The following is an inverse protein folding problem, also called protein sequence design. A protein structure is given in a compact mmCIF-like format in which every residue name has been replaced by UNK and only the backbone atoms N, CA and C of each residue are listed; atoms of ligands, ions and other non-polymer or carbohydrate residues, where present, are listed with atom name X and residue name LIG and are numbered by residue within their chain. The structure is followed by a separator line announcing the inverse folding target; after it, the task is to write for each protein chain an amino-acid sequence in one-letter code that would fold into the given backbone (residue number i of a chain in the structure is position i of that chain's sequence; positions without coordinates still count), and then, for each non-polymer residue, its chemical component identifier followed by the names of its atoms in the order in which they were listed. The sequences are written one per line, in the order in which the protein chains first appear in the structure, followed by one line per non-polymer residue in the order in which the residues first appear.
data_IF_338558005850
#
_entry.id   IF_338558005850
#
_cell.length_a   1.000
_cell.length_b   1.000
_cell.length_c   1.000
_cell.angle_alpha   90.00
_cell.angle_beta   90.00
_cell.angle_gamma   90.00
#
_symmetry.space_group_name_H-M   'P 1'
#
loop_
_entity.id
_entity.type
_entity.pdbx_description
1 polymer ?
#
# COMPACT_ATOMS: atom_id res chain seq x y z
N UNK A 1 -8.58 -25.13 6.40
CA UNK A 1 -8.26 -23.72 7.47
C UNK A 1 -8.17 -22.59 6.43
N UNK A 2 -8.96 -21.87 6.12
CA UNK A 2 -8.73 -20.58 4.82
C UNK A 2 -7.71 -19.61 5.18
N UNK A 3 -6.86 -18.95 4.43
CA UNK A 3 -6.14 -17.93 4.71
C UNK A 3 -6.69 -16.66 4.66
N UNK A 4 -6.48 -15.63 5.80
CA UNK A 4 -6.63 -14.27 5.16
C UNK A 4 -5.68 -13.60 4.58
N UNK A 5 -5.81 -13.22 3.73
CA UNK A 5 -4.78 -12.32 2.72
C UNK A 5 -4.84 -11.15 2.56
N UNK A 6 -3.88 -10.40 3.29
CA UNK A 6 -3.47 -8.67 3.09
C UNK A 6 -2.66 -8.33 2.04
N UNK A 7 -2.87 -7.73 1.32
CA UNK A 7 -1.63 -6.93 0.27
C UNK A 7 -2.44 -6.00 -0.29
N UNK A 8 -1.68 -4.68 -0.63
CA UNK A 8 -1.80 -3.64 -1.08
C UNK A 8 -0.85 -2.85 -2.42
N UNK A 9 -1.26 -2.12 -3.34
CA UNK A 9 -0.62 -1.46 -4.47
C UNK A 9 -0.49 -0.04 -4.13
N UNK A 10 0.49 0.67 -4.16
CA UNK A 10 0.36 2.20 -4.51
C UNK A 10 -0.03 2.36 -5.40
N UNK A 11 -0.95 3.54 -5.81
CA UNK A 11 -1.73 4.13 -6.94
C UNK A 11 -0.33 5.03 -7.08
N UNK A 12 1.07 4.50 -7.78
CA UNK A 12 1.64 5.28 -8.53
C UNK A 12 2.00 6.27 -10.29
N UNK A 13 0.68 5.41 -10.55
CA UNK A 13 0.75 6.06 -12.02
C UNK A 13 0.94 5.06 -12.90
N UNK A 14 0.78 4.43 -14.20
CA UNK A 14 1.27 3.68 -15.42
C UNK A 14 1.73 2.63 -14.85
N UNK A 15 0.73 1.71 -14.07
CA UNK A 15 0.81 0.15 -13.89
C UNK A 15 1.35 -0.50 -15.65
N UNK A 16 2.23 -0.77 -14.96
CA UNK A 16 2.99 -1.19 -16.37
C UNK A 16 2.95 -3.44 -16.05
N UNK A 17 3.44 -3.81 -17.23
CA UNK A 17 3.83 -5.40 -17.11
C UNK A 17 4.59 -5.78 -15.75
N UNK A 18 5.27 -5.21 -15.43
CA UNK A 18 6.02 -4.95 -13.89
C UNK A 18 5.03 -5.55 -12.66
N UNK A 19 4.23 -4.50 -12.59
CA UNK A 19 3.44 -4.13 -11.13
C UNK A 19 2.42 -5.47 -11.61
N UNK A 20 1.91 -5.60 -12.98
CA UNK A 20 1.06 -6.75 -12.91
C UNK A 20 1.65 -8.32 -12.62
N UNK A 21 2.71 -8.58 -13.75
CA UNK A 21 3.44 -9.68 -13.01
C UNK A 21 4.07 -10.52 -11.53
N UNK A 22 4.59 -8.92 -11.18
CA UNK A 22 4.78 -8.91 -9.30
C UNK A 22 3.85 -9.16 -8.59
N UNK A 23 2.62 -8.30 -8.90
CA UNK A 23 2.14 -8.24 -7.84
C UNK A 23 0.21 -8.85 -8.38
N UNK A 24 -0.36 -7.91 -9.47
CA UNK A 24 -1.69 -8.50 -9.22
C UNK A 24 -2.14 -10.01 -10.09
N UNK A 25 -1.51 -10.51 -10.68
CA UNK A 25 -1.41 -11.75 -10.78
C UNK A 25 -1.58 -12.51 -9.73
N UNK A 26 -0.62 -12.54 -8.77
CA UNK A 26 -0.38 -13.52 -7.77
C UNK A 26 -1.54 -13.25 -7.20
N UNK A 27 -2.37 -11.46 -6.90
CA UNK A 27 -3.94 -11.47 -6.32
C UNK A 27 -4.85 -12.12 -6.90
N UNK A 28 -4.90 -12.53 -8.43
CA UNK A 28 -5.40 -13.31 -9.20
C UNK A 28 -5.74 -15.12 -8.40
N UNK A 29 -4.55 -15.06 -8.41
CA UNK A 29 -4.27 -16.19 -8.37
C UNK A 29 -5.02 -17.13 -7.08
N UNK A 30 -4.72 -16.06 -6.14
CA UNK A 30 -4.94 -16.31 -4.31
C UNK A 30 -6.25 -15.78 -4.47
N UNK A 31 -7.35 -15.03 -5.12
CA UNK A 31 -8.75 -14.64 -5.31
C UNK A 31 -9.40 -15.96 -5.90
N UNK A 32 -8.67 -16.58 -6.96
CA UNK A 32 -9.44 -17.82 -7.12
C UNK A 32 -9.46 -19.05 -6.29
N UNK A 33 -8.39 -18.87 -5.44
CA UNK A 33 -8.59 -20.00 -4.04
C UNK A 33 -9.74 -19.74 -3.26
N UNK A 34 -10.80 -20.31 -3.20
CA UNK A 34 -11.70 -19.97 -2.47
C UNK A 34 -12.15 -20.59 -1.19
N UNK A 35 -11.09 -20.96 -0.81
CA UNK A 35 -10.93 -21.44 0.65
C UNK A 35 -10.15 -19.66 1.47
N UNK A 36 -9.83 -18.98 0.75
CA UNK A 36 -8.85 -17.68 1.03
C UNK A 36 -9.92 -16.56 1.22
N UNK A 37 -9.69 -15.83 2.63
CA UNK A 37 -10.62 -15.04 2.36
C UNK A 37 -9.17 -13.09 2.07
N UNK A 38 -9.36 -12.76 0.61
CA UNK A 38 -8.52 -11.84 0.34
C UNK A 38 -9.38 -10.50 0.72
N UNK A 39 -8.32 -9.60 0.94
CA UNK A 39 -8.46 -8.05 1.27
C UNK A 39 -7.19 -7.34 0.57
N UNK A 40 -7.52 -6.52 -0.51
CA UNK A 40 -6.63 -5.93 -1.63
C UNK A 40 -6.79 -4.48 -1.44
N UNK A 41 -5.80 -3.84 -0.79
CA UNK A 41 -5.76 -2.18 -0.44
C UNK A 41 -5.12 -1.37 -1.47
N UNK A 42 -5.87 -0.18 -2.08
CA UNK A 42 -4.98 0.81 -3.01
C UNK A 42 -4.76 1.36 -1.73
N UNK A 43 -2.87 1.80 -1.73
CA UNK A 43 -2.35 2.02 -0.65
C UNK A 43 -1.74 3.61 -0.70
N UNK A 44 -2.95 4.49 -0.91
CA UNK A 44 -2.60 5.97 -1.52
C UNK A 44 -1.93 6.79 -0.11
N UNK A 45 -1.88 6.62 1.35
CA UNK A 45 -1.29 7.24 2.35
C UNK A 45 -0.01 6.80 1.84
N UNK A 46 0.49 5.63 1.45
CA UNK A 46 2.08 5.13 1.48
C UNK A 46 2.42 6.06 0.04
N UNK A 47 1.18 6.23 -1.01
CA UNK A 47 1.97 7.16 -1.64
C UNK A 47 2.45 8.29 -1.48
N UNK A 48 1.28 8.94 -0.70
CA UNK A 48 1.56 10.74 -0.42
C UNK A 48 3.09 10.68 0.39
N UNK A 49 3.58 9.81 0.46
CA UNK A 49 5.08 9.49 1.33
C UNK A 49 5.79 10.44 0.03
N UNK A 50 5.28 10.60 -1.03
CA UNK A 50 6.31 11.56 -1.69
C UNK A 50 5.07 12.36 -2.47
N UNK A 51 5.73 13.41 -3.25
CA UNK A 51 5.31 14.79 -3.43
C UNK A 51 3.83 14.13 -4.47
N UNK A 52 2.87 14.18 -4.69
CA UNK A 52 1.86 13.60 -5.44
C UNK A 52 0.75 15.07 -5.93
N UNK A 53 0.92 15.17 -7.16
CA UNK A 53 -0.38 15.92 -7.86
C UNK A 53 -1.74 15.24 -7.69
N UNK A 54 -2.52 16.33 -6.70
CA UNK A 54 -3.68 15.17 -5.80
C UNK A 54 -4.99 14.39 -7.05
N UNK A 55 -4.45 15.72 -8.12
CA UNK A 55 -5.94 14.92 -9.27
C UNK A 55 -4.87 13.79 -9.47
N UNK A 56 -3.53 13.82 -10.30
CA UNK A 56 -3.32 12.49 -11.01
C UNK A 56 -3.64 11.48 -9.72
N UNK A 57 -3.16 11.44 -8.14
CA UNK A 57 -3.31 10.73 -7.49
C UNK A 57 -4.68 9.98 -7.51
N UNK A 58 -5.81 11.02 -7.53
CA UNK A 58 -7.03 10.17 -7.45
C UNK A 58 -7.46 9.86 -8.88
N UNK A 59 -6.99 9.92 -10.11
CA UNK A 59 -7.18 9.10 -10.92
C UNK A 59 -6.36 7.70 -10.92
N UNK A 60 -5.23 7.46 -10.34
CA UNK A 60 -4.06 6.85 -10.12
C UNK A 60 -4.98 5.77 -9.19
N UNK A 61 -5.71 5.77 -8.62
CA UNK A 61 -6.45 4.96 -7.20
C UNK A 61 -7.56 4.30 -7.89
N UNK A 62 -8.10 4.84 -8.67
CA UNK A 62 -9.32 4.62 -9.59
C UNK A 62 -8.71 3.54 -10.80
N UNK A 63 -7.99 3.83 -11.66
CA UNK A 63 -6.98 3.00 -12.51
C UNK A 63 -6.79 1.60 -11.72
N UNK A 64 -6.21 1.59 -10.67
CA UNK A 64 -5.69 1.07 -10.07
C UNK A 64 -6.39 -0.10 -9.52
N UNK A 65 -8.07 0.32 -8.97
CA UNK A 65 -9.09 -0.61 -8.42
C UNK A 65 -9.39 -1.01 -10.05
N UNK A 66 -9.96 -0.24 -11.22
CA UNK A 66 -9.98 -0.69 -12.53
C UNK A 66 -9.27 -1.84 -12.96
N UNK A 67 -7.63 -1.83 -12.82
CA UNK A 67 -6.61 -2.60 -13.00
C UNK A 67 -6.93 -3.99 -12.51
N UNK A 68 -7.24 -4.36 -10.74
CA UNK A 68 -7.66 -5.02 -10.10
C UNK A 68 -8.51 -6.20 -10.61
N UNK A 69 -9.91 -5.24 -11.20
CA UNK A 69 -11.22 -5.60 -11.40
C UNK A 69 -11.19 -6.33 -13.25
N UNK A 70 -10.43 -5.94 -13.88
CA UNK A 70 -10.02 -6.29 -15.06
C UNK A 70 -8.86 -7.21 -15.20
N UNK A 71 -8.28 -7.63 -14.47
CA UNK A 71 -7.03 -8.33 -14.40
C UNK A 71 -7.55 -9.89 -13.65
N UNK A 72 -9.21 -9.85 -13.19
CA UNK A 72 -9.78 -11.26 -12.74
C UNK A 72 -10.23 -10.73 -11.22
N UNK A 73 -9.74 -10.20 -10.67
CA UNK A 73 -9.88 -10.15 -8.92
C UNK A 73 -12.18 -9.86 -8.54
N UNK A 74 -12.81 -10.77 -7.79
CA UNK A 74 -14.07 -10.31 -8.56
C UNK A 74 -14.41 -9.98 -6.98
N UNK A 75 -14.69 -8.46 -6.82
CA UNK A 75 -15.21 -7.43 -5.92
C UNK A 75 -16.13 -8.10 -5.04
N UNK A 76 -16.63 -9.44 -5.18
CA UNK A 76 -17.87 -9.84 -4.83
C UNK A 76 -17.49 -11.35 -3.62
N UNK A 77 -16.09 -11.67 -3.97
CA UNK A 77 -15.44 -12.36 -3.30
C UNK A 77 -14.13 -11.99 -2.28
N UNK A 78 -13.77 -10.90 -3.00
CA UNK A 78 -12.57 -9.84 -2.29
C UNK A 78 -12.83 -8.73 -1.75
N UNK A 79 -12.90 -8.24 -0.72
CA UNK A 79 -12.69 -6.77 -0.58
C UNK A 79 -11.90 -5.86 -1.23
N UNK A 80 -12.06 -5.07 -1.36
CA UNK A 80 -11.02 -3.78 -2.55
C UNK A 80 -11.15 -2.86 -1.91
N UNK A 81 -10.49 -1.76 -1.09
CA UNK A 81 -10.72 -0.75 -0.36
C UNK A 81 -9.53 0.22 -0.59
N UNK A 82 -9.36 2.06 -0.53
CA UNK A 82 -8.68 2.82 -0.72
C UNK A 82 -8.30 3.04 1.09
N UNK A 83 -6.57 2.96 1.08
CA UNK A 83 -6.63 3.73 2.59
C UNK A 83 -7.06 4.62 3.04
N UNK A 84 -6.99 5.52 2.43
CA UNK A 84 -7.35 6.71 3.11
C UNK A 84 -9.05 6.79 3.91
N UNK A 85 -9.76 5.79 3.04
CA UNK A 85 -11.20 5.67 3.54
C UNK A 85 -11.34 5.12 4.83
N UNK A 86 -10.07 4.21 5.84
CA UNK A 86 -9.89 3.68 6.81
C UNK A 86 -9.50 4.49 7.72
N UNK A 87 -10.18 4.92 8.79
CA UNK A 87 -9.45 5.71 9.68
C UNK A 87 -8.36 5.28 10.45
N UNK A 88 -8.54 4.22 10.67
CA UNK A 88 -7.86 2.83 11.52
C UNK A 88 -6.34 2.90 11.14
N UNK A 89 -6.31 3.02 10.41
CA UNK A 89 -4.85 3.01 9.71
C UNK A 89 -3.97 3.87 9.68
N UNK A 90 -4.17 5.10 10.01
CA UNK A 90 -3.51 6.36 10.45
C UNK A 90 -3.57 6.63 11.87
N UNK A 91 -4.60 5.89 12.66
CA UNK A 91 -4.67 6.44 14.03
C UNK A 91 -3.71 5.15 14.56
N UNK A 92 -3.73 4.03 14.31
CA UNK A 92 -2.89 3.09 14.78
C UNK A 92 -1.82 3.30 14.13
N UNK A 93 -0.90 3.83 12.73
CA UNK A 93 0.13 4.39 12.72
C UNK A 93 0.29 5.62 13.36
N UNK A 94 -0.29 6.18 13.82
CA UNK A 94 0.26 7.15 14.87
C UNK A 94 0.92 6.61 16.48
N UNK A 95 -0.30 5.69 16.80
CA UNK A 95 0.06 4.74 18.04
C UNK A 95 1.31 4.45 18.01
N UNK A 96 1.57 3.79 16.70
CA UNK A 96 2.81 2.71 16.30
C UNK A 96 4.22 3.97 16.20
N UNK A 97 3.98 4.97 16.08
CA UNK A 97 5.02 5.85 15.78
C UNK A 97 5.38 6.52 17.41
N UNK A 98 4.67 6.45 18.31
CA UNK A 98 4.60 6.75 19.70
C UNK A 98 5.65 5.72 20.41
N UNK A 99 5.58 4.56 19.73
CA UNK A 99 6.39 3.64 20.26
C UNK A 99 7.79 2.83 19.69
N UNK A 100 7.54 3.25 18.85
CA UNK A 100 8.36 3.02 17.41
C UNK A 100 10.03 3.89 18.00
N UNK A 101 11.29 3.24 17.46
CA UNK A 101 12.33 3.75 17.96
C UNK A 101 13.01 4.22 16.62
N UNK A 102 13.56 5.25 16.59
CA UNK A 102 14.06 6.39 15.63
C UNK A 102 15.31 5.02 15.06
N UNK A 103 15.93 4.36 15.95
CA UNK A 103 17.06 3.37 15.48
C UNK A 103 16.52 2.32 14.73
N UNK A 104 15.45 2.18 14.81
CA UNK A 104 14.55 0.83 13.98
C UNK A 104 14.25 1.04 12.72
N UNK A 105 13.92 2.76 12.63
CA UNK A 105 13.16 3.12 11.02
C UNK A 105 14.46 3.66 10.47
N UNK A 106 15.67 3.88 10.88
CA UNK A 106 16.79 4.32 10.52
C UNK A 106 17.17 3.02 9.73
N UNK A 107 16.86 1.84 9.70
CA UNK A 107 17.28 0.58 9.49
C UNK A 107 16.77 0.38 7.97
N UNK A 108 15.54 0.64 7.65
CA UNK A 108 14.73 0.60 6.89
C UNK A 108 15.76 1.37 5.44
N UNK A 109 15.45 0.42 4.22
CA UNK A 109 16.10 0.40 2.93
C UNK A 109 15.29 1.25 2.23
N UNK A 110 14.09 1.64 1.97
CA UNK A 110 13.47 2.22 1.26
C UNK A 110 13.90 3.75 1.74
N UNK A 111 13.67 3.96 2.83
CA UNK A 111 14.00 5.42 3.10
C UNK A 111 15.27 5.76 2.65
N UNK A 112 16.92 4.88 2.56
CA UNK A 112 18.09 4.79 2.28
C UNK A 112 17.92 5.43 0.70
N UNK A 113 17.19 4.64 0.32
CA UNK A 113 16.88 4.40 -1.19
C UNK A 113 16.25 5.80 -2.25
N UNK A 114 15.05 5.99 -1.54
CA UNK A 114 14.37 7.23 -1.99
C UNK A 114 14.61 8.73 -1.54
N UNK A 115 15.65 8.69 -0.46
CA UNK A 115 16.00 9.63 0.20
C UNK A 115 17.45 10.17 -0.65
N UNK A 116 17.94 9.48 -1.61
CA UNK A 116 19.51 9.95 -1.76
C UNK A 116 20.39 10.10 -1.21
N UNK A 117 21.18 11.48 -1.85
CA UNK A 117 21.89 12.41 -1.41
C UNK A 117 21.15 13.70 -0.28
N UNK A 118 19.76 14.09 -0.87
CA UNK A 118 19.32 14.97 -0.17
C UNK A 118 18.55 14.88 0.52
N UNK A 119 18.93 13.99 2.27
CA UNK A 119 17.85 13.89 3.06
C UNK A 119 17.53 14.87 4.06
N UNK A 120 17.55 16.18 4.00
CA UNK A 120 17.11 17.11 4.24
C UNK A 120 15.81 17.70 3.94
N UNK A 121 15.48 17.50 2.36
CA UNK A 121 14.38 17.20 2.07
C UNK A 121 13.06 16.40 1.55
N UNK A 122 13.24 15.15 2.43
CA UNK A 122 12.80 14.30 2.29
C UNK A 122 11.59 14.36 3.33
N UNK A 123 10.53 13.84 3.18
CA UNK A 123 9.31 14.47 3.99
C UNK A 123 9.07 13.29 5.21
N UNK A 124 9.02 13.56 6.52
CA UNK A 124 8.91 12.81 7.67
C UNK A 124 7.69 11.10 7.36
N UNK A 125 7.09 11.20 6.63
CA UNK A 125 6.02 10.34 6.00
C UNK A 125 6.96 8.94 5.40
N UNK A 126 7.93 9.39 4.89
CA UNK A 126 8.74 8.59 3.73
C UNK A 126 9.50 7.63 4.97
N UNK A 127 10.14 8.65 6.24
CA UNK A 127 11.06 7.99 7.24
C UNK A 127 9.92 7.12 8.31
N UNK A 128 8.54 7.44 8.55
CA UNK A 128 7.92 6.99 9.40
C UNK A 128 6.81 5.79 8.54
N UNK A 129 6.54 5.41 7.10
CA UNK A 129 6.00 5.07 6.89
C UNK A 129 5.93 3.14 7.32
N UNK A 130 7.12 2.94 8.14
CA UNK A 130 7.02 1.63 8.01
C UNK A 130 6.18 0.98 9.12
N UNK A 131 5.81 2.50 10.41
CA UNK A 131 4.88 2.13 11.28
C UNK A 131 3.22 2.44 10.68
N UNK A 132 3.26 2.51 9.61
CA UNK A 132 1.73 2.97 8.80
C UNK A 132 1.95 1.48 7.74
N UNK A 133 2.94 0.61 8.02
CA UNK A 133 2.91 -0.26 6.65
C UNK A 133 2.88 -1.78 8.00
N UNK A 134 3.06 -1.43 9.32
CA UNK A 134 2.97 -1.94 10.57
C UNK A 134 0.96 -2.40 11.01
N UNK A 135 0.76 -1.12 11.16
CA UNK A 135 -0.79 -0.40 10.88
C UNK A 135 -1.49 -1.06 10.35
N UNK A 136 -0.71 -1.25 8.64
CA UNK A 136 -1.67 -2.28 7.56
C UNK A 136 -2.29 -2.96 8.05
N UNK A 137 -1.45 -4.14 8.60
CA UNK A 137 -1.28 -5.39 8.91
C UNK A 137 -1.90 -5.95 10.36
N UNK A 138 -1.81 -4.96 11.47
CA UNK A 138 -2.07 -5.63 12.58
C UNK A 138 -3.71 -5.13 12.82
#
# INVERSE_FOLDING_TARGET
MGKKIFSGVQPTGNLHLGNYLGAIKNFVELNNDSENSCVFCVVDLHAITINQDPKKLRNNIRETVATFVASGIDPKKSIIFNQSQVSAHSEAAWILSCVARMGWLNRMTQFKDKAGKNRENVSVGLFAYPTLMAADIL
#
